data_IF_286561475824
#
_entry.id   IF_286561475824
#
_cell.length_a   1.000
_cell.length_b   1.000
_cell.length_c   1.000
_cell.angle_alpha   90.00
_cell.angle_beta   90.00
_cell.angle_gamma   90.00
#
_symmetry.space_group_name_H-M   'P 1'
#
loop_
_entity.id
_entity.type
_entity.pdbx_description
1 polymer ?
#
# COMPACT_ATOMS: atom_id res chain seq x y z
N UNK A 1 -26.93 -7.42 -41.77
CA UNK A 1 -25.77 -8.23 -41.84
C UNK A 1 -25.04 -6.79 -40.85
N UNK A 2 -25.23 -5.28 -41.00
CA UNK A 2 -25.08 -4.97 -39.98
C UNK A 2 -25.45 -4.64 -38.68
N UNK A 3 -26.52 -4.80 -38.54
CA UNK A 3 -26.91 -4.53 -36.77
C UNK A 3 -26.67 -5.95 -35.99
N UNK A 4 -26.16 -7.11 -36.17
CA UNK A 4 -25.48 -8.04 -35.78
C UNK A 4 -24.19 -7.79 -35.27
N UNK A 5 -23.34 -7.12 -36.51
CA UNK A 5 -22.08 -6.56 -36.34
C UNK A 5 -21.91 -5.43 -34.95
N UNK A 6 -23.03 -5.12 -35.15
CA UNK A 6 -23.37 -3.80 -34.29
C UNK A 6 -23.17 -3.99 -32.67
N UNK A 7 -24.29 -4.97 -32.50
CA UNK A 7 -24.64 -5.85 -31.24
C UNK A 7 -23.27 -6.30 -30.42
N UNK A 8 -22.34 -7.50 -31.41
CA UNK A 8 -21.34 -7.84 -31.39
C UNK A 8 -20.19 -6.84 -30.65
N UNK A 9 -20.07 -5.87 -31.14
CA UNK A 9 -18.94 -4.58 -31.08
C UNK A 9 -19.32 -4.38 -29.68
N UNK A 10 -20.48 -4.06 -29.61
CA UNK A 10 -21.10 -3.29 -28.35
C UNK A 10 -21.00 -4.17 -27.05
N UNK A 11 -20.90 -5.56 -27.23
CA UNK A 11 -20.61 -6.80 -26.06
C UNK A 11 -19.07 -6.56 -26.16
N UNK A 12 -18.28 -6.33 -27.24
CA UNK A 12 -16.92 -6.73 -26.94
C UNK A 12 -16.13 -5.25 -26.60
N UNK A 13 -16.91 -4.34 -27.14
CA UNK A 13 -16.71 -2.72 -26.39
C UNK A 13 -16.85 -2.86 -25.02
N UNK A 14 -17.99 -3.10 -24.74
CA UNK A 14 -18.79 -3.24 -22.93
C UNK A 14 -17.73 -3.72 -22.18
N UNK A 15 -17.32 -5.08 -22.57
CA UNK A 15 -16.06 -6.02 -22.03
C UNK A 15 -14.80 -5.23 -21.90
N UNK A 16 -14.37 -4.73 -22.74
CA UNK A 16 -13.01 -4.43 -22.58
C UNK A 16 -12.62 -3.07 -22.07
N UNK A 17 -13.86 -1.99 -21.99
CA UNK A 17 -14.25 -1.07 -20.91
C UNK A 17 -14.24 -1.66 -19.34
N UNK A 18 -15.09 -2.72 -19.09
CA UNK A 18 -15.22 -3.86 -17.49
C UNK A 18 -14.07 -3.86 -17.51
N UNK A 19 -12.72 -4.42 -18.52
CA UNK A 19 -11.44 -5.07 -18.00
C UNK A 19 -10.68 -3.85 -17.88
N UNK A 20 -10.58 -2.78 -18.69
CA UNK A 20 -10.16 -1.15 -18.53
C UNK A 20 -10.21 -0.29 -17.00
N UNK A 21 -11.54 -0.53 -16.62
CA UNK A 21 -12.15 0.36 -15.70
C UNK A 21 -11.61 -0.89 -14.60
N UNK A 22 -12.00 -1.81 -14.09
CA UNK A 22 -11.48 -3.17 -12.84
C UNK A 22 -10.14 -2.89 -13.07
N UNK A 23 -9.48 -2.98 -13.80
CA UNK A 23 -7.92 -3.02 -13.84
C UNK A 23 -7.08 -1.72 -13.29
N UNK A 24 -8.22 -0.27 -13.43
CA UNK A 24 -7.99 1.02 -13.10
C UNK A 24 -8.19 0.90 -11.19
N UNK A 25 -9.41 0.18 -11.52
CA UNK A 25 -9.63 0.22 -9.37
C UNK A 25 -9.01 -0.51 -9.23
N UNK A 26 -8.20 -1.78 -9.02
CA UNK A 26 -7.40 -2.54 -8.44
C UNK A 26 -6.31 -1.93 -8.23
N UNK A 27 -5.71 -0.90 -9.23
CA UNK A 27 -4.48 -0.07 -9.41
C UNK A 27 -4.55 1.33 -7.91
N UNK A 28 -5.95 1.61 -7.92
CA UNK A 28 -5.94 2.76 -7.29
C UNK A 28 -6.85 2.76 -5.91
N UNK A 29 -6.66 1.21 -5.63
CA UNK A 29 -7.52 1.23 -4.39
C UNK A 29 -6.18 1.65 -3.23
N UNK A 30 -6.90 2.73 -2.41
CA UNK A 30 -5.82 3.42 -1.13
C UNK A 30 -5.17 2.23 -0.14
N UNK A 31 -4.45 2.07 0.79
CA UNK A 31 -4.06 1.48 1.55
C UNK A 31 -3.23 1.84 3.04
N UNK A 32 -2.99 1.42 3.87
CA UNK A 32 -1.91 1.57 5.28
C UNK A 32 -0.51 1.58 4.23
N UNK A 33 -0.22 2.49 4.12
CA UNK A 33 1.38 2.62 4.20
C UNK A 33 2.14 2.42 5.47
N UNK A 34 2.82 1.59 5.74
CA UNK A 34 4.04 2.11 7.01
C UNK A 34 5.22 2.37 6.51
N UNK A 35 5.93 3.13 7.41
CA UNK A 35 7.58 4.05 6.63
C UNK A 35 8.29 3.88 8.02
N UNK A 36 9.45 3.92 7.54
CA UNK A 36 10.32 3.82 8.55
C UNK A 36 11.38 4.78 8.22
N UNK A 37 11.71 5.74 8.79
CA UNK A 37 12.77 6.93 8.86
C UNK A 37 14.20 6.68 9.65
N UNK A 38 14.96 7.36 9.20
CA UNK A 38 16.19 6.63 10.53
C UNK A 38 16.95 8.51 9.87
N UNK A 39 17.33 8.76 11.53
CA UNK A 39 18.34 9.81 11.83
C UNK A 39 19.53 9.28 12.34
N UNK A 40 20.70 9.88 12.37
CA UNK A 40 21.85 9.72 13.21
C UNK A 40 22.17 10.12 14.49
N UNK A 41 21.73 9.50 15.97
CA UNK A 41 22.08 10.07 17.02
C UNK A 41 23.52 9.74 17.29
N UNK A 42 24.13 11.26 17.29
CA UNK A 42 25.41 11.01 17.82
C UNK A 42 26.31 10.34 18.91
N UNK A 43 27.30 9.85 18.20
CA UNK A 43 28.32 8.97 19.22
C UNK A 43 28.14 8.53 21.00
N UNK A 44 27.07 8.67 21.36
CA UNK A 44 26.47 7.76 22.74
C UNK A 44 25.03 7.91 22.38
N UNK A 45 24.84 6.42 23.23
CA UNK A 45 23.59 5.79 22.74
C UNK A 45 22.47 6.89 24.41
N UNK A 46 21.48 7.51 23.34
CA UNK A 46 20.13 7.84 24.11
C UNK A 46 20.25 7.99 25.78
N UNK A 47 20.27 8.68 26.51
CA UNK A 47 20.11 8.27 27.80
C UNK A 47 19.18 7.82 28.23
N UNK A 48 18.20 6.97 28.03
CA UNK A 48 16.87 5.77 28.06
C UNK A 48 16.24 6.19 29.81
N UNK A 49 17.69 6.66 30.55
CA UNK A 49 17.11 6.65 32.39
C UNK A 49 16.30 8.19 32.92
N UNK A 50 16.01 8.79 31.64
CA UNK A 50 15.18 10.16 32.46
C UNK A 50 13.71 9.72 31.93
N UNK A 51 13.55 9.19 32.93
CA UNK A 51 12.15 8.57 33.86
C UNK A 51 10.86 9.41 32.78
N UNK A 52 9.92 9.33 31.82
CA UNK A 52 8.59 8.79 31.92
C UNK A 52 8.16 7.66 30.64
N UNK A 53 8.86 6.79 30.64
CA UNK A 53 8.34 5.93 29.10
C UNK A 53 8.02 4.36 29.79
N UNK A 54 7.61 4.19 30.54
CA UNK A 54 6.98 2.59 31.25
C UNK A 54 6.07 1.93 30.21
N UNK A 55 6.26 2.77 29.08
CA UNK A 55 5.38 1.94 27.82
C UNK A 55 6.98 1.68 26.42
N UNK A 56 7.81 2.77 26.66
CA UNK A 56 8.97 2.25 25.50
C UNK A 56 9.71 0.55 25.61
N UNK A 57 9.60 -0.31 24.53
CA UNK A 57 10.44 -0.77 24.97
C UNK A 57 11.62 -0.40 25.58
N UNK A 58 12.36 -0.83 26.41
CA UNK A 58 13.55 -0.12 27.11
C UNK A 58 14.74 -1.03 26.70
N UNK A 59 15.26 0.06 25.84
CA UNK A 59 16.57 -0.07 25.35
C UNK A 59 16.73 -0.09 23.84
N UNK A 60 18.42 0.10 23.20
CA UNK A 60 18.93 0.16 22.34
C UNK A 60 18.83 -1.23 21.69
N UNK A 61 18.33 -1.59 20.73
CA UNK A 61 18.15 -2.83 20.08
C UNK A 61 20.10 -3.24 19.27
N UNK A 62 20.65 -4.00 19.68
CA UNK A 62 21.50 -4.50 18.33
C UNK A 62 20.60 -5.02 17.12
N UNK A 63 21.07 -4.68 15.84
CA UNK A 63 20.85 -5.62 14.68
C UNK A 63 20.25 -6.74 15.24
N UNK A 64 21.17 -7.45 15.30
CA UNK A 64 21.86 -9.20 15.64
C UNK A 64 20.27 -9.75 16.66
N UNK A 65 19.81 -8.90 17.71
CA UNK A 65 18.52 -9.32 18.36
C UNK A 65 17.44 -8.99 17.38
N UNK A 66 17.14 -8.35 16.34
CA UNK A 66 15.81 -8.22 16.07
C UNK A 66 15.91 -9.63 15.08
N UNK A 67 14.57 -10.10 14.95
CA UNK A 67 14.01 -10.82 13.96
C UNK A 67 14.70 -10.89 12.89
N UNK A 68 14.37 -12.13 11.79
CA UNK A 68 15.00 -11.62 10.07
C UNK A 68 14.56 -10.83 10.19
N UNK A 69 12.90 -10.88 10.23
CA UNK A 69 12.62 -8.83 9.43
C UNK A 69 12.42 -8.17 10.13
N UNK A 70 13.40 -7.38 11.28
CA UNK A 70 13.24 -6.74 11.80
C UNK A 70 15.03 -6.30 11.29
N UNK A 71 15.44 -7.07 11.18
CA UNK A 71 17.00 -6.93 10.67
C UNK A 71 17.30 -6.55 9.00
N UNK A 72 15.97 -7.50 8.20
CA UNK A 72 15.49 -6.75 6.52
C UNK A 72 15.42 -5.25 6.77
N UNK A 73 13.93 -5.14 7.52
CA UNK A 73 13.86 -3.95 8.00
C UNK A 73 14.49 -3.01 8.01
N UNK A 74 15.54 -2.95 8.67
CA UNK A 74 16.75 -2.07 9.45
C UNK A 74 17.70 -1.97 8.45
N UNK A 75 18.15 -3.39 7.84
CA UNK A 75 18.85 -2.85 6.91
C UNK A 75 18.27 -2.13 5.93
N UNK A 76 16.98 -2.28 5.22
CA UNK A 76 16.50 -1.74 3.88
C UNK A 76 16.08 -0.11 4.62
N UNK A 77 15.96 -0.07 5.71
CA UNK A 77 15.72 1.76 5.89
C UNK A 77 17.09 2.26 5.96
N UNK A 78 18.38 1.45 6.42
CA UNK A 78 19.40 2.18 6.40
C UNK A 78 20.42 2.16 4.60
N UNK A 79 20.29 1.39 4.51
CA UNK A 79 20.21 1.42 2.42
C UNK A 79 19.58 2.68 1.96
N UNK A 80 18.26 2.91 1.95
CA UNK A 80 17.45 3.98 1.61
C UNK A 80 17.92 5.33 1.97
N UNK A 81 18.16 5.33 3.09
CA UNK A 81 18.69 6.20 3.80
C UNK A 81 20.36 6.73 3.46
N UNK A 82 21.48 6.03 3.36
CA UNK A 82 22.71 6.38 2.73
C UNK A 82 22.46 6.78 0.84
N UNK A 83 21.59 5.86 0.20
CA UNK A 83 21.54 6.13 -1.05
C UNK A 83 20.90 7.19 -1.53
N UNK A 84 19.97 7.56 -0.99
CA UNK A 84 19.04 8.74 -1.09
C UNK A 84 18.61 9.80 0.26
N UNK A 85 19.27 9.67 0.94
CA UNK A 85 18.28 10.30 2.26
C UNK A 85 16.71 10.14 2.61
N UNK A 86 16.69 8.77 2.03
CA UNK A 86 15.00 8.80 2.20
C UNK A 86 14.69 7.46 2.85
N UNK A 87 13.73 6.74 3.69
CA UNK A 87 13.47 6.37 4.80
C UNK A 87 13.03 5.15 3.52
N UNK A 88 12.71 3.56 4.63
CA UNK A 88 12.13 2.70 3.86
C UNK A 88 10.56 2.54 4.27
N UNK A 89 9.50 2.49 2.90
CA UNK A 89 8.35 2.05 2.80
C UNK A 89 7.66 1.08 2.88
N UNK A 90 6.77 0.02 3.87
CA UNK A 90 6.64 -1.05 3.78
C UNK A 90 4.89 -1.27 3.62
N UNK A 91 4.04 -1.68 2.13
CA UNK A 91 3.15 -1.87 1.61
C UNK A 91 2.12 -3.01 2.12
N UNK A 92 2.92 -4.17 2.42
CA UNK A 92 2.47 -5.38 3.22
C UNK A 92 2.53 -5.32 4.64
N UNK A 93 1.18 -5.56 5.05
CA UNK A 93 1.46 -6.06 6.28
C UNK A 93 2.28 -7.08 6.98
N UNK A 94 2.25 -8.25 6.24
CA UNK A 94 2.74 -9.56 6.63
C UNK A 94 4.46 -9.30 6.99
N UNK A 95 4.92 -8.24 6.02
CA UNK A 95 6.54 -7.65 6.23
C UNK A 95 6.40 -7.25 7.50
N UNK A 96 5.71 -6.51 8.26
CA UNK A 96 6.07 -5.99 9.35
C UNK A 96 6.93 -6.44 10.34
N UNK A 97 7.43 -6.13 10.93
CA UNK A 97 8.21 -6.68 11.95
C UNK A 97 8.12 -6.79 12.91
N UNK A 98 7.94 -7.84 14.08
CA UNK A 98 7.25 -7.88 15.21
C UNK A 98 7.62 -7.02 16.32
N UNK A 99 9.00 -6.48 16.47
CA UNK A 99 9.42 -5.47 17.38
C UNK A 99 9.19 -4.17 17.38
N UNK A 100 8.72 -3.80 16.11
CA UNK A 100 8.44 -2.42 15.72
C UNK A 100 6.74 -2.43 16.02
N UNK A 101 6.16 -1.07 16.26
CA UNK A 101 4.92 -0.42 16.78
C UNK A 101 4.39 0.69 15.75
N UNK A 102 3.96 0.66 15.07
CA UNK A 102 3.21 1.38 14.17
C UNK A 102 1.78 2.41 14.43
N UNK A 103 1.16 1.99 15.38
CA UNK A 103 -0.15 2.62 15.96
C UNK A 103 -0.08 2.85 18.00
N UNK A 104 1.14 2.70 18.31
CA UNK A 104 1.30 3.34 19.61
C UNK A 104 2.09 4.30 20.11
N UNK A 105 0.95 5.08 20.99
CA UNK A 105 1.67 6.62 21.30
C UNK A 105 3.05 7.10 21.98
N UNK A 106 4.06 7.49 21.51
CA UNK A 106 4.86 8.63 21.53
C UNK A 106 5.81 9.32 20.77
N UNK A 107 6.18 10.55 20.51
CA UNK A 107 5.31 11.60 20.74
C UNK A 107 4.06 12.00 20.08
N UNK A 108 3.57 11.11 18.97
CA UNK A 108 2.42 11.31 17.66
C UNK A 108 1.73 9.73 18.31
N UNK A 109 0.25 9.86 18.15
CA UNK A 109 -0.43 8.83 17.42
C UNK A 109 0.10 8.58 15.93
N UNK A 110 0.15 6.94 16.16
CA UNK A 110 0.78 6.11 14.87
C UNK A 110 2.24 6.39 14.30
N UNK A 111 3.23 6.73 15.67
CA UNK A 111 4.27 6.46 15.51
C UNK A 111 5.54 6.02 16.75
N UNK A 112 6.06 5.10 16.61
CA UNK A 112 7.04 4.74 17.18
C UNK A 112 8.56 5.30 17.03
N UNK A 113 9.31 5.46 18.13
CA UNK A 113 10.48 5.32 18.33
C UNK A 113 11.41 4.54 18.66
N UNK A 114 12.77 3.45 18.48
CA UNK A 114 13.73 2.84 18.14
C UNK A 114 14.90 3.17 17.93
N UNK A 115 15.59 3.10 19.17
CA UNK A 115 17.32 2.55 18.87
C UNK A 115 17.77 1.61 18.59
N UNK A 116 18.40 1.42 17.42
CA UNK A 116 19.16 0.29 16.74
C UNK A 116 20.95 0.36 16.81
N UNK A 117 21.48 -0.20 17.34
CA UNK A 117 22.98 0.33 16.91
C UNK A 117 23.52 -0.70 16.01
N UNK A 118 24.37 -0.05 14.75
CA UNK A 118 24.72 -0.79 13.49
C UNK A 118 26.29 -0.43 12.84
N UNK A 119 27.19 -1.39 13.41
CA UNK A 119 28.29 -1.00 13.50
C UNK A 119 28.97 0.01 14.24
N UNK A 120 28.27 -0.11 15.32
CA UNK A 120 28.89 0.61 16.42
C UNK A 120 28.45 2.28 16.33
N UNK A 121 27.34 2.30 15.52
CA UNK A 121 26.92 4.15 15.69
C UNK A 121 25.32 3.34 15.65
N UNK A 122 24.97 4.42 17.20
CA UNK A 122 23.07 4.20 16.83
C UNK A 122 22.60 4.99 15.80
N UNK A 123 21.13 4.31 15.52
CA UNK A 123 20.29 4.88 14.62
C UNK A 123 19.06 4.93 15.40
N UNK A 124 18.49 6.16 15.61
CA UNK A 124 17.10 6.45 16.01
C UNK A 124 16.07 6.01 14.40
N UNK A 125 15.26 4.67 14.45
CA UNK A 125 14.03 4.82 13.68
C UNK A 125 12.96 5.08 14.16
N UNK A 126 12.30 5.63 13.47
CA UNK A 126 11.01 6.36 13.74
C UNK A 126 10.20 5.43 12.38
N UNK A 127 9.31 4.36 12.73
CA UNK A 127 8.14 4.17 12.85
C UNK A 127 7.28 5.23 12.42
N UNK A 128 6.06 4.96 11.48
CA UNK A 128 4.90 5.48 11.19
C UNK A 128 4.02 4.63 10.21
N UNK A 129 2.36 4.89 10.25
CA UNK A 129 1.91 4.49 9.42
C UNK A 129 0.87 5.59 8.65
N UNK A 130 0.93 5.38 7.81
CA UNK A 130 -0.11 6.72 6.79
C UNK A 130 -1.16 5.95 6.03
N UNK A 131 -2.24 6.31 6.00
CA UNK A 131 -3.66 6.13 5.33
C UNK A 131 -3.83 7.02 3.88
N UNK A 132 -3.22 6.31 2.45
CA UNK A 132 -3.48 6.77 1.58
C UNK A 132 -4.63 6.92 1.16
N UNK A 133 -5.25 8.03 0.42
CA UNK A 133 -6.80 7.78 -0.28
C UNK A 133 -6.69 7.28 -1.08
N UNK A 134 -7.99 6.96 -2.24
CA UNK A 134 -8.06 6.52 -3.13
C UNK A 134 -7.77 7.12 -4.01
N UNK A 135 -6.97 6.28 -5.04
CA UNK A 135 -6.49 7.24 -6.00
C UNK A 135 -7.64 7.92 -7.62
N UNK A 136 -7.06 9.10 -7.65
CA UNK A 136 -8.39 9.63 -8.85
C UNK A 136 -8.61 8.14 -10.31
N UNK A 137 -7.43 6.95 -10.23
CA UNK A 137 -8.25 6.31 -11.07
C UNK A 137 -9.07 5.38 -11.00
N UNK A 138 -9.38 5.38 -9.27
CA UNK A 138 -11.01 4.68 -9.08
C UNK A 138 -11.83 5.72 -9.45
N UNK A 139 -11.99 6.74 -9.25
CA UNK A 139 -13.03 7.91 -9.58
C UNK A 139 -13.31 7.78 -11.06
N UNK A 140 -12.59 6.80 -11.73
CA UNK A 140 -12.31 7.53 -13.31
C UNK A 140 -12.54 5.47 -13.58
N UNK A 141 -11.99 4.64 -13.21
CA UNK A 141 -12.01 3.39 -13.65
C UNK A 141 -13.54 2.68 -13.12
N UNK A 142 -14.34 3.35 -11.49
CA UNK A 142 -15.45 2.52 -11.55
C UNK A 142 -16.42 3.02 -12.35
N UNK A 143 -16.67 4.60 -12.49
CA UNK A 143 -17.63 4.51 -13.82
C UNK A 143 -17.46 3.91 -15.40
N UNK A 144 -16.15 3.78 -15.69
CA UNK A 144 -15.48 3.17 -16.73
C UNK A 144 -16.13 1.62 -16.80
N UNK A 145 -16.02 1.02 -15.79
CA UNK A 145 -16.10 -0.41 -15.66
C UNK A 145 -17.87 -0.45 -15.36
N UNK A 146 -18.64 0.54 -15.01
CA UNK A 146 -19.86 0.68 -14.93
C UNK A 146 -20.50 0.85 -16.50
N UNK A 147 -20.23 1.73 -16.99
CA UNK A 147 -20.20 2.25 -18.46
C UNK A 147 -20.17 1.14 -19.82
N UNK A 148 -19.34 0.31 -18.93
CA UNK A 148 -18.99 -0.92 -19.71
C UNK A 148 -20.03 -2.24 -19.39
N UNK A 149 -20.30 -2.24 -18.60
CA UNK A 149 -20.95 -3.34 -18.04
C UNK A 149 -22.71 -2.92 -18.98
N UNK A 150 -23.23 -1.50 -19.39
CA UNK A 150 -24.12 -1.49 -19.53
C UNK A 150 -24.09 -1.30 -21.33
N UNK A 151 -22.75 -1.18 -21.94
CA UNK A 151 -22.87 -1.03 -23.36
C UNK A 151 -23.01 -2.83 -23.41
N UNK A 152 -22.38 -3.61 -22.31
CA UNK A 152 -22.31 -5.13 -23.04
C UNK A 152 -23.84 -5.81 -22.92
N UNK A 153 -24.88 -5.24 -21.63
CA UNK A 153 -25.85 -5.83 -21.60
C UNK A 153 -27.22 -5.10 -22.33
N UNK A 154 -26.75 -3.87 -23.26
CA UNK A 154 -27.47 -3.44 -24.28
C UNK A 154 -27.12 -4.15 -25.66
N UNK A 155 -25.96 -4.91 -25.69
CA UNK A 155 -25.80 -5.45 -26.70
C UNK A 155 -26.04 -7.10 -27.00
N UNK A 156 -25.87 -7.37 -25.62
CA UNK A 156 -26.37 -8.85 -25.17
C UNK A 156 -28.15 -8.63 -25.43
N UNK A 157 -28.93 -7.87 -25.01
CA UNK A 157 -30.11 -8.10 -25.19
C UNK A 157 -30.51 -7.83 -26.71
N UNK A 158 -29.98 -6.59 -27.00
CA UNK A 158 -30.01 -6.49 -29.19
C UNK A 158 -29.95 -7.77 -29.75
N UNK A 159 -29.38 -8.93 -29.36
CA UNK A 159 -28.70 -10.34 -29.47
C UNK A 159 -29.77 -10.90 -29.60
N UNK A 160 -30.32 -11.01 -28.25
CA UNK A 160 -31.56 -11.78 -27.88
C UNK A 160 -32.71 -11.89 -28.24
N UNK A 161 -33.14 -10.07 -28.29
CA UNK A 161 -34.49 -10.03 -28.92
C UNK A 161 -34.39 -10.53 -30.29
N UNK A 162 -33.33 -10.34 -31.56
CA UNK A 162 -32.87 -11.11 -32.64
C UNK A 162 -33.63 -12.50 -32.95
N UNK A 163 -33.00 -13.04 -31.82
CA UNK A 163 -32.83 -14.30 -32.31
C UNK A 163 -34.17 -14.94 -32.09
N UNK A 164 -34.60 -14.76 -31.47
CA UNK A 164 -36.31 -14.66 -30.66
C UNK A 164 -37.13 -14.80 -32.00
N UNK A 165 -36.94 -13.29 -33.48
CA UNK A 165 -38.06 -12.80 -34.10
C UNK A 165 -37.06 -13.42 -35.51
N UNK A 166 -36.45 -14.45 -35.52
CA UNK A 166 -36.42 -15.19 -36.48
C UNK A 166 -36.96 -16.78 -36.62
N UNK A 167 -37.60 -16.67 -35.69
CA UNK A 167 -38.07 -18.42 -35.40
C UNK A 167 -39.74 -18.13 -35.93
N UNK A 168 -40.20 -16.87 -35.96
CA UNK A 168 -41.73 -16.83 -35.66
C UNK A 168 -42.10 -16.15 -37.41
#
# INVERSE_FOLDING_TARGET
MDSDRAATAAVVVGLLLVVAGVGSVALGLGGTEYYHDVWDVEDSPPNVSDGNTTDRPDGVYALSNLSDRGQTAVNRTLDGYWTNGSGYTITDEKQLPPEFFYETDAPSPGHGIYYVEYRGIYYEIVTGSSWQPLSPLVLVGFPTALFGVVIGLLGLVSSVFRRGSSEG
#
